data_IF_040948479397
#
_entry.id   IF_040948479397
#
_cell.length_a   1.000
_cell.length_b   1.000
_cell.length_c   1.000
_cell.angle_alpha   90.00
_cell.angle_beta   90.00
_cell.angle_gamma   90.00
#
_symmetry.space_group_name_H-M   'P 1'
#
loop_
_entity.id
_entity.type
_entity.pdbx_description
1 polymer ?
#
# COMPACT_ATOMS: atom_id res chain seq x y z
N UNK A 1 -22.98 14.66 16.23
CA UNK A 1 -23.94 15.29 17.57
C UNK A 1 -25.16 15.63 16.58
N UNK A 2 -24.70 16.56 15.88
CA UNK A 2 -26.06 17.01 14.75
C UNK A 2 -26.88 15.89 14.36
N UNK A 3 -26.60 14.90 13.46
CA UNK A 3 -26.45 13.84 12.88
C UNK A 3 -27.96 13.23 13.27
N UNK A 4 -27.93 13.40 15.14
CA UNK A 4 -28.85 12.51 16.07
C UNK A 4 -29.68 13.72 16.13
N UNK A 5 -29.93 15.23 16.20
CA UNK A 5 -30.39 16.31 15.99
C UNK A 5 -31.65 16.52 15.16
N UNK A 6 -31.27 15.90 14.17
CA UNK A 6 -32.09 15.81 12.35
C UNK A 6 -33.01 14.59 12.60
N UNK A 7 -32.55 13.46 13.40
CA UNK A 7 -33.16 12.16 13.25
C UNK A 7 -33.88 11.79 14.86
N UNK A 8 -34.54 12.86 15.23
CA UNK A 8 -35.37 12.52 16.73
C UNK A 8 -36.75 13.50 15.79
N UNK A 9 -37.49 12.51 15.51
CA UNK A 9 -38.72 12.43 14.83
C UNK A 9 -39.21 11.47 14.10
N UNK A 10 -38.21 10.33 13.37
CA UNK A 10 -38.53 9.53 12.70
C UNK A 10 -38.95 8.56 13.31
N UNK A 11 -40.10 8.01 12.31
CA UNK A 11 -40.78 6.28 13.16
C UNK A 11 -39.54 4.97 12.50
N UNK A 12 -39.87 4.04 13.04
CA UNK A 12 -39.25 3.19 12.84
C UNK A 12 -38.50 2.55 11.25
N UNK A 13 -39.57 2.63 10.49
CA UNK A 13 -39.97 2.51 9.55
C UNK A 13 -39.01 3.75 8.24
N UNK A 14 -39.35 4.62 8.77
CA UNK A 14 -38.44 5.92 8.37
C UNK A 14 -36.98 5.86 8.62
N UNK A 15 -36.52 5.43 9.81
CA UNK A 15 -34.86 4.94 10.11
C UNK A 15 -34.42 3.62 8.68
N UNK A 16 -35.54 2.89 8.68
CA UNK A 16 -35.49 1.97 7.94
C UNK A 16 -35.07 2.12 6.24
N UNK A 17 -35.87 3.12 5.86
CA UNK A 17 -35.60 3.68 4.85
C UNK A 17 -34.36 4.15 4.46
N UNK A 18 -34.01 5.56 5.53
CA UNK A 18 -32.45 6.28 5.77
C UNK A 18 -31.67 5.04 5.49
N UNK A 19 -31.48 4.03 6.53
CA UNK A 19 -30.09 2.91 6.22
C UNK A 19 -30.20 2.53 4.94
N UNK A 20 -31.26 2.12 4.45
CA UNK A 20 -31.53 1.28 3.07
C UNK A 20 -31.17 2.38 1.90
N UNK A 21 -31.35 4.11 1.94
CA UNK A 21 -31.38 4.97 0.99
C UNK A 21 -29.43 5.00 1.53
N UNK A 22 -28.79 4.93 2.27
CA UNK A 22 -27.28 5.28 2.85
C UNK A 22 -26.50 3.63 2.32
N UNK A 23 -27.24 2.68 2.49
CA UNK A 23 -26.95 1.15 1.95
C UNK A 23 -26.53 1.47 0.42
N UNK A 24 -28.22 2.00 -0.36
CA UNK A 24 -27.84 1.97 -1.93
C UNK A 24 -26.74 2.72 -2.56
N UNK A 25 -26.26 4.03 -1.51
CA UNK A 25 -25.83 4.94 -2.47
C UNK A 25 -23.85 4.62 -2.55
N UNK A 26 -24.55 3.90 -1.00
CA UNK A 26 -22.90 3.31 -1.02
C UNK A 26 -22.38 2.18 -1.98
N UNK A 27 -23.73 1.15 -2.40
CA UNK A 27 -23.77 0.30 -3.89
C UNK A 27 -23.42 0.71 -4.98
N UNK A 28 -24.38 1.96 -5.15
CA UNK A 28 -24.14 2.50 -6.21
C UNK A 28 -22.71 3.50 -6.54
N UNK A 29 -21.79 3.87 -5.65
CA UNK A 29 -20.87 4.02 -5.23
C UNK A 29 -19.67 3.33 -5.87
N UNK A 30 -20.10 1.52 -4.91
CA UNK A 30 -19.18 0.71 -5.24
C UNK A 30 -19.41 0.07 -6.43
N UNK A 31 -20.61 0.37 -7.19
CA UNK A 31 -21.05 -0.48 -8.30
C UNK A 31 -20.10 0.31 -9.90
N UNK A 32 -19.78 1.68 -9.58
CA UNK A 32 -19.76 2.57 -9.91
C UNK A 32 -18.20 2.73 -10.64
N UNK A 33 -17.47 2.22 -9.58
CA UNK A 33 -16.06 2.51 -9.15
C UNK A 33 -15.35 0.96 -9.41
N UNK A 34 -16.42 -0.11 -9.15
CA UNK A 34 -15.83 -1.65 -9.94
C UNK A 34 -16.17 -1.19 -11.39
N UNK A 35 -17.54 -0.73 -12.23
CA UNK A 35 -17.55 -0.38 -13.49
C UNK A 35 -16.34 -0.03 -14.04
N UNK A 36 -15.52 1.53 -13.48
CA UNK A 36 -14.81 1.98 -13.87
C UNK A 36 -13.82 1.38 -13.89
N UNK A 37 -13.01 0.27 -12.84
CA UNK A 37 -12.22 -0.36 -12.60
C UNK A 37 -11.98 -1.58 -13.85
N UNK A 38 -13.37 -2.50 -14.01
CA UNK A 38 -13.18 -3.12 -15.10
C UNK A 38 -13.45 -2.44 -16.35
N UNK A 39 -13.57 -1.16 -16.63
CA UNK A 39 -13.61 -0.20 -17.83
C UNK A 39 -11.66 -0.43 -18.07
N UNK A 40 -11.34 0.34 -17.16
CA UNK A 40 -10.12 0.70 -17.24
C UNK A 40 -9.12 -0.78 -17.13
N UNK A 41 -9.76 -1.86 -16.83
CA UNK A 41 -8.74 -3.18 -16.78
C UNK A 41 -9.20 -3.27 -18.44
N UNK A 42 -10.23 -3.23 -19.08
CA UNK A 42 -10.23 -3.92 -20.36
C UNK A 42 -9.54 -3.29 -21.31
N UNK A 43 -9.27 -1.74 -21.46
CA UNK A 43 -8.72 -0.71 -22.12
C UNK A 43 -7.45 -0.36 -22.12
N UNK A 44 -6.38 -1.14 -21.52
CA UNK A 44 -5.10 -0.79 -21.29
C UNK A 44 -4.24 -0.71 -22.22
N UNK A 45 -3.57 0.55 -22.48
CA UNK A 45 -3.05 1.42 -23.91
C UNK A 45 -3.70 2.14 -24.42
N UNK A 46 -5.05 2.03 -24.90
CA UNK A 46 -5.12 3.13 -25.89
C UNK A 46 -6.67 4.18 -25.41
N UNK A 47 -6.78 3.84 -23.80
CA UNK A 47 -8.18 4.71 -23.40
C UNK A 47 -7.47 5.85 -23.26
N UNK A 48 -5.79 6.29 -22.72
CA UNK A 48 -5.97 7.66 -22.43
C UNK A 48 -6.43 8.77 -23.18
N UNK A 49 -6.55 9.02 -24.32
CA UNK A 49 -7.00 10.00 -24.82
C UNK A 49 -8.58 10.11 -24.57
N UNK A 50 -9.02 8.98 -24.95
CA UNK A 50 -11.02 9.39 -24.65
C UNK A 50 -11.27 9.19 -22.98
N UNK A 51 -10.54 8.66 -21.92
CA UNK A 51 -10.47 9.30 -20.45
C UNK A 51 -9.85 10.49 -20.35
N UNK A 52 -9.02 10.99 -20.88
CA UNK A 52 -8.53 12.59 -20.50
C UNK A 52 -9.91 13.56 -21.24
N UNK A 53 -10.30 13.17 -22.57
CA UNK A 53 -11.12 13.63 -23.27
C UNK A 53 -12.86 14.11 -22.32
N UNK A 54 -13.08 12.28 -21.78
CA UNK A 54 -14.14 12.14 -21.40
C UNK A 54 -14.07 12.83 -19.99
N UNK A 55 -13.21 12.46 -18.95
CA UNK A 55 -13.08 12.99 -17.77
C UNK A 55 -11.89 13.51 -17.21
N UNK A 56 -10.93 14.45 -17.78
CA UNK A 56 -9.36 14.74 -17.83
C UNK A 56 -10.15 16.39 -17.36
N UNK A 57 -11.29 16.57 -17.60
CA UNK A 57 -11.43 17.97 -16.94
C UNK A 57 -12.26 18.00 -15.64
N UNK A 58 -13.03 16.77 -15.31
CA UNK A 58 -13.38 15.79 -14.15
C UNK A 58 -12.92 15.72 -13.37
N UNK A 59 -11.51 15.21 -13.84
CA UNK A 59 -10.45 14.54 -12.64
C UNK A 59 -9.82 15.95 -12.35
N UNK A 60 -9.71 16.78 -13.37
CA UNK A 60 -9.20 18.47 -12.52
C UNK A 60 -9.88 18.99 -11.45
N UNK A 61 -10.89 18.71 -12.50
CA UNK A 61 -12.14 19.11 -11.51
C UNK A 61 -12.48 18.63 -9.83
N UNK A 62 -12.36 17.59 -10.08
CA UNK A 62 -12.41 16.98 -8.73
C UNK A 62 -11.32 16.83 -7.67
N UNK A 63 -10.12 17.07 -8.45
CA UNK A 63 -8.61 17.14 -7.77
C UNK A 63 -8.62 18.72 -7.05
N UNK A 64 -9.39 19.55 -7.86
CA UNK A 64 -9.40 20.78 -7.82
C UNK A 64 -10.35 21.23 -6.64
N UNK A 65 -11.62 20.84 -6.22
CA UNK A 65 -12.31 20.35 -5.53
C UNK A 65 -12.04 19.89 -4.32
N UNK A 66 -11.46 19.08 -4.08
CA UNK A 66 -10.97 18.47 -3.15
C UNK A 66 -9.99 18.97 -2.16
N UNK A 67 -9.18 20.39 -2.99
CA UNK A 67 -8.28 20.92 -2.67
C UNK A 67 -8.80 22.03 -1.58
N UNK A 68 -10.05 22.68 -2.75
CA UNK A 68 -10.72 23.66 -2.02
C UNK A 68 -11.62 23.12 -1.04
N UNK A 69 -12.55 22.29 -1.44
CA UNK A 69 -13.83 21.89 -0.07
C UNK A 69 -13.03 21.29 1.12
N UNK A 70 -11.69 21.17 0.87
CA UNK A 70 -11.25 20.70 2.49
C UNK A 70 -10.39 22.02 3.38
N UNK A 71 -10.50 23.18 2.27
CA UNK A 71 -10.43 23.96 2.87
C UNK A 71 -11.59 24.87 3.55
N UNK A 72 -12.70 24.45 3.28
CA UNK A 72 -13.87 25.06 4.08
C UNK A 72 -14.55 23.84 5.23
N UNK A 73 -13.71 22.40 4.91
CA UNK A 73 -14.25 21.31 5.71
C UNK A 73 -13.67 21.23 7.41
N UNK A 74 -12.37 22.18 7.42
CA UNK A 74 -12.00 22.47 8.60
C UNK A 74 -12.59 22.88 9.65
N UNK A 75 -13.88 23.31 9.58
CA UNK A 75 -14.77 23.97 10.69
C UNK A 75 -16.28 23.56 10.62
N UNK A 76 -17.08 22.50 9.73
CA UNK A 76 -18.30 22.52 9.43
C UNK A 76 -18.70 20.97 9.96
N UNK A 77 -19.81 21.24 10.29
CA UNK A 77 -20.97 19.71 10.40
C UNK A 77 -20.92 18.53 9.56
N UNK A 78 -20.28 18.51 8.61
CA UNK A 78 -20.21 17.75 7.26
C UNK A 78 -19.17 17.25 7.33
N UNK A 79 -18.32 16.51 8.48
CA UNK A 79 -16.80 16.25 7.90
C UNK A 79 -16.70 14.78 7.64
N UNK A 80 -17.13 13.90 7.99
CA UNK A 80 -17.66 12.57 7.54
C UNK A 80 -17.82 12.23 6.40
N UNK A 81 -18.73 13.21 5.60
CA UNK A 81 -19.33 12.47 4.44
C UNK A 81 -18.12 13.86 3.53
N UNK A 82 -17.61 14.27 3.82
CA UNK A 82 -16.24 15.43 3.32
C UNK A 82 -14.93 14.32 3.26
N UNK A 83 -14.84 13.31 4.32
CA UNK A 83 -13.41 12.59 4.56
C UNK A 83 -14.08 11.30 3.39
N UNK A 84 -15.24 10.72 3.18
CA UNK A 84 -15.50 10.10 2.48
C UNK A 84 -15.29 10.09 0.59
N UNK A 85 -15.61 11.64 0.92
CA UNK A 85 -16.04 11.93 -0.88
C UNK A 85 -14.42 12.17 -0.96
N UNK A 86 -13.55 12.63 -0.10
CA UNK A 86 -11.90 12.12 -0.29
C UNK A 86 -11.29 11.10 -0.42
N UNK A 87 -11.95 10.12 -0.20
CA UNK A 87 -10.94 8.78 -0.26
C UNK A 87 -11.71 8.28 -1.25
N UNK A 88 -13.23 8.24 -2.17
CA UNK A 88 -13.43 8.18 -3.48
C UNK A 88 -12.61 8.62 -4.42
N UNK A 89 -12.59 10.39 -4.22
CA UNK A 89 -11.30 10.75 -4.91
C UNK A 89 -10.19 10.74 -5.28
N UNK A 90 -9.35 10.05 -4.18
CA UNK A 90 -8.46 9.66 -4.22
C UNK A 90 -8.07 8.12 -4.86
N UNK A 91 -8.97 7.26 -4.90
CA UNK A 91 -9.32 5.87 -5.08
C UNK A 91 -9.29 5.71 -6.80
N UNK A 92 -10.07 6.61 -7.23
CA UNK A 92 -10.30 7.75 -8.83
C UNK A 92 -9.07 7.78 -8.90
N UNK A 93 -8.43 8.63 -8.26
CA UNK A 93 -7.29 9.16 -9.28
C UNK A 93 -6.34 8.76 -9.18
N UNK A 94 -5.91 7.68 -8.14
CA UNK A 94 -4.88 6.48 -8.04
C UNK A 94 -5.01 5.71 -8.98
N UNK A 95 -6.46 5.04 -9.17
CA UNK A 95 -6.56 4.25 -10.69
C UNK A 95 -6.27 4.54 -11.60
N UNK A 96 -6.06 5.72 -11.74
CA UNK A 96 -6.07 6.86 -13.36
C UNK A 96 -4.46 6.51 -13.20
N UNK A 97 -3.37 7.45 -12.17
CA UNK A 97 -1.86 6.76 -12.72
C UNK A 97 -1.91 5.57 -12.74
N UNK A 98 -2.69 4.36 -12.10
CA UNK A 98 -2.04 3.11 -12.08
C UNK A 98 -2.29 2.48 -14.16
N UNK A 99 -3.34 2.66 -14.34
CA UNK A 99 -3.91 2.07 -15.92
C UNK A 99 -4.50 2.94 -16.73
N UNK A 100 -4.19 4.60 -16.70
CA UNK A 100 -4.35 4.94 -17.80
C UNK A 100 -2.65 5.43 -18.51
N UNK A 101 -1.68 4.72 -18.30
CA UNK A 101 -0.86 4.71 -19.12
C UNK A 101 0.53 6.15 -18.74
N UNK A 102 1.53 6.15 -19.28
CA UNK A 102 3.02 7.54 -19.04
C UNK A 102 2.03 8.52 -19.04
N UNK A 103 0.88 8.82 -19.89
CA UNK A 103 0.03 10.68 -19.78
C UNK A 103 -0.50 11.26 -18.53
N UNK A 104 -0.88 9.74 -17.36
CA UNK A 104 -1.73 9.95 -16.06
C UNK A 104 -0.53 11.00 -15.55
N UNK A 105 0.74 10.79 -15.52
CA UNK A 105 1.78 10.73 -14.83
C UNK A 105 1.92 12.48 -14.62
N UNK A 106 0.99 13.26 -15.21
CA UNK A 106 1.42 14.52 -15.10
C UNK A 106 -0.35 14.75 -13.94
N UNK A 107 -1.18 14.39 -13.82
CA UNK A 107 -1.95 14.05 -12.28
C UNK A 107 -1.29 14.00 -10.68
N UNK A 108 -0.06 13.42 -10.87
CA UNK A 108 0.86 13.44 -9.66
C UNK A 108 0.87 14.98 -8.92
N UNK A 109 1.42 16.05 -9.56
CA UNK A 109 1.64 17.26 -9.03
C UNK A 109 0.61 17.99 -8.43
N UNK A 110 -1.25 17.60 -9.22
CA UNK A 110 -2.37 17.48 -8.86
C UNK A 110 -2.70 16.95 -7.34
N UNK A 111 -2.75 15.67 -6.91
CA UNK A 111 -2.71 14.96 -6.56
C UNK A 111 -2.09 14.50 -5.20
N UNK A 112 -0.83 14.79 -4.89
CA UNK A 112 0.10 14.56 -4.21
C UNK A 112 0.07 15.66 -3.21
N UNK A 113 0.27 16.76 -3.37
CA UNK A 113 -0.03 17.82 -2.17
C UNK A 113 -1.28 17.50 -1.27
N UNK A 114 -3.08 16.98 -1.60
CA UNK A 114 -3.65 16.34 -1.11
C UNK A 114 -3.58 15.10 -0.31
N UNK A 115 -3.00 14.08 -1.12
CA UNK A 115 -2.66 12.96 -0.34
C UNK A 115 -1.73 13.00 0.71
N UNK A 116 -0.37 13.72 0.49
CA UNK A 116 0.28 13.75 2.08
C UNK A 116 -0.26 15.05 2.78
N UNK A 117 -1.29 15.72 2.55
CA UNK A 117 -1.90 16.16 3.89
C UNK A 117 -2.79 15.54 4.67
N UNK A 118 -3.55 14.73 3.81
CA UNK A 118 -5.01 13.39 4.43
C UNK A 118 -3.61 12.43 5.35
N UNK A 119 -2.77 12.30 5.03
CA UNK A 119 -2.07 11.02 5.96
C UNK A 119 -2.14 11.92 7.57
N UNK A 120 -2.45 13.15 7.90
CA UNK A 120 -2.37 13.50 8.96
C UNK A 120 -4.34 13.56 9.38
N UNK A 121 -4.97 12.79 8.31
CA UNK A 121 -6.58 12.65 9.15
C UNK A 121 -6.56 11.97 9.88
N UNK A 122 -7.83 12.74 10.61
CA UNK A 122 -8.10 11.46 12.07
C UNK A 122 -8.87 10.49 11.28
N UNK A 123 -9.36 10.46 10.21
CA UNK A 123 -10.00 9.01 9.52
C UNK A 123 -9.17 8.25 9.22
N UNK A 124 -8.84 6.92 9.70
CA UNK A 124 -7.92 5.66 8.99
C UNK A 124 -8.14 5.64 7.80
N UNK A 125 -9.30 5.30 7.29
CA UNK A 125 -9.54 5.10 5.61
C UNK A 125 -9.26 6.39 4.92
N UNK A 126 -9.23 7.73 5.21
CA UNK A 126 -8.77 8.49 4.36
C UNK A 126 -7.16 8.47 4.67
N UNK A 127 -7.01 7.74 5.59
CA UNK A 127 -5.21 8.07 5.65
C UNK A 127 -4.63 7.15 4.72
N UNK A 128 -5.31 5.82 5.24
CA UNK A 128 -5.40 4.81 4.30
C UNK A 128 -4.84 4.82 2.40
N UNK A 129 -5.94 5.27 2.20
CA UNK A 129 -6.38 5.90 0.61
C UNK A 129 -4.72 6.86 0.56
N UNK A 130 -4.55 7.56 1.36
CA UNK A 130 -3.70 8.69 1.33
C UNK A 130 -2.11 8.25 1.14
N UNK A 131 -2.04 6.87 2.05
CA UNK A 131 -0.53 6.50 1.75
C UNK A 131 -0.48 5.65 0.72
N UNK A 132 -1.38 4.89 0.70
CA UNK A 132 -1.29 3.66 -0.53
C UNK A 132 -1.14 4.73 -1.96
N UNK A 133 -1.57 5.88 -2.18
CA UNK A 133 -1.33 6.75 -3.20
C UNK A 133 -0.29 7.58 -3.12
N UNK A 134 0.11 7.89 -1.81
CA UNK A 134 1.77 8.47 -1.74
C UNK A 134 2.72 7.33 -2.37
N UNK A 135 2.52 6.08 -2.25
CA UNK A 135 2.96 4.71 -2.47
C UNK A 135 3.29 4.79 -4.29
N UNK A 136 1.90 4.79 -4.82
CA UNK A 136 1.79 4.41 -6.08
C UNK A 136 2.57 6.12 -7.03
N UNK A 137 2.73 7.51 -5.90
CA UNK A 137 3.30 8.64 -6.40
C UNK A 137 4.56 8.36 -6.67
N UNK A 138 5.07 7.46 -5.94
CA UNK A 138 6.54 7.49 -5.41
C UNK A 138 7.01 6.55 -6.64
N UNK A 139 6.23 5.49 -6.75
CA UNK A 139 6.42 4.49 -7.78
C UNK A 139 6.58 4.72 -9.17
N UNK A 140 5.72 5.48 -9.40
CA UNK A 140 4.96 6.31 -10.61
C UNK A 140 6.03 7.59 -11.26
N UNK A 141 6.56 8.05 -10.26
CA UNK A 141 7.55 9.28 -10.42
C UNK A 141 8.73 8.68 -10.64
N UNK A 142 9.22 7.82 -10.59
CA UNK A 142 10.55 7.25 -10.88
C UNK A 142 11.11 7.54 -11.57
N UNK A 143 12.51 7.46 -11.57
CA UNK A 143 13.29 8.04 -12.77
C UNK A 143 13.69 6.72 -13.78
N UNK A 144 13.89 7.32 -15.05
CA UNK A 144 14.15 6.45 -16.17
C UNK A 144 14.97 5.29 -16.00
N UNK A 145 15.87 5.71 -15.50
CA UNK A 145 17.32 4.78 -15.13
C UNK A 145 17.48 3.95 -13.94
N UNK A 146 16.12 4.36 -12.66
CA UNK A 146 16.25 3.47 -12.22
C UNK A 146 15.46 1.72 -12.12
N UNK A 147 15.78 0.61 -12.10
CA UNK A 147 16.01 -0.33 -12.50
C UNK A 147 14.74 -1.61 -12.33
N UNK A 148 13.81 -0.50 -11.53
CA UNK A 148 12.62 -1.23 -11.37
C UNK A 148 11.35 -0.54 -11.69
N UNK A 149 11.94 0.68 -12.69
CA UNK A 149 10.48 1.02 -13.30
C UNK A 149 9.80 0.53 -14.79
N UNK A 150 8.84 0.30 -15.10
CA UNK A 150 8.09 -0.41 -16.05
C UNK A 150 8.61 0.31 -17.69
N UNK A 151 9.78 -0.85 -17.80
CA UNK A 151 10.59 -0.65 -19.44
C UNK A 151 10.23 0.55 -20.33
N UNK A 152 10.86 1.09 -21.57
CA UNK A 152 10.52 1.48 -22.47
C UNK A 152 9.63 2.82 -22.24
N UNK A 153 8.39 2.28 -21.95
CA UNK A 153 7.02 2.75 -21.55
C UNK A 153 7.14 4.14 -20.47
N UNK A 154 7.74 3.95 -19.33
CA UNK A 154 7.48 4.85 -18.33
C UNK A 154 9.29 5.76 -18.61
N UNK A 155 9.99 5.09 -18.84
CA UNK A 155 11.35 6.74 -19.74
C UNK A 155 10.79 7.42 -20.59
N UNK A 156 9.99 7.18 -21.66
CA UNK A 156 9.25 7.99 -22.68
C UNK A 156 7.85 8.35 -21.89
N UNK A 157 7.27 8.34 -20.78
CA UNK A 157 6.52 8.74 -19.82
C UNK A 157 7.07 9.94 -19.01
N UNK A 158 8.77 10.17 -18.26
CA UNK A 158 9.12 11.21 -17.98
C UNK A 158 9.89 11.76 -18.37
N UNK A 159 10.05 12.36 -20.07
CA UNK A 159 10.69 12.52 -20.92
C UNK A 159 9.56 13.60 -21.64
N UNK A 160 8.11 13.19 -21.73
CA UNK A 160 6.74 14.30 -22.05
C UNK A 160 6.54 15.20 -21.17
N UNK A 161 6.59 15.14 -20.15
CA UNK A 161 6.90 15.93 -19.04
C UNK A 161 7.40 16.21 -17.80
N UNK A 162 7.83 16.93 -16.75
CA UNK A 162 8.67 17.13 -15.66
C UNK A 162 7.45 16.41 -14.45
N UNK A 163 6.67 15.49 -15.01
CA UNK A 163 5.86 14.86 -14.17
C UNK A 163 7.08 13.83 -12.87
N UNK A 164 6.38 14.27 -11.59
CA UNK A 164 7.33 13.34 -10.21
C UNK A 164 8.03 14.37 -9.68
N UNK A 165 8.31 15.64 -9.91
CA UNK A 165 9.36 16.99 -9.50
C UNK A 165 8.70 17.69 -8.69
N UNK A 166 6.99 17.05 -8.70
CA UNK A 166 6.30 17.48 -7.50
C UNK A 166 6.56 16.42 -6.34
N UNK A 167 7.03 15.09 -6.26
CA UNK A 167 7.01 14.46 -5.36
C UNK A 167 8.53 14.69 -4.63
N UNK A 168 9.54 15.24 -5.26
CA UNK A 168 10.58 15.57 -4.41
C UNK A 168 10.77 16.63 -3.49
N UNK A 169 9.98 17.58 -4.05
CA UNK A 169 9.25 18.77 -2.96
C UNK A 169 8.45 18.38 -1.67
N UNK A 170 8.00 17.28 -1.59
CA UNK A 170 7.39 16.57 -0.82
C UNK A 170 7.56 15.91 -0.23
N UNK A 171 8.56 14.49 -0.66
CA UNK A 171 8.93 13.27 -0.24
C UNK A 171 9.31 13.57 1.74
N UNK A 172 10.39 14.40 1.74
CA UNK A 172 10.74 14.64 3.04
C UNK A 172 9.68 14.67 4.12
N UNK A 173 8.30 15.57 3.98
CA UNK A 173 7.79 15.26 4.79
C UNK A 173 6.43 14.53 4.82
N UNK A 174 6.05 13.46 3.54
CA UNK A 174 5.04 12.87 3.22
C UNK A 174 5.92 11.48 4.20
N UNK A 175 7.46 11.22 3.88
CA UNK A 175 7.79 10.48 4.95
C UNK A 175 8.20 10.51 6.58
N UNK A 176 7.94 11.67 7.18
CA UNK A 176 7.97 12.19 8.26
C UNK A 176 6.32 11.83 8.76
N UNK A 177 5.03 12.18 7.91
CA UNK A 177 3.68 11.27 8.31
C UNK A 177 3.62 9.88 8.41
N UNK A 178 4.46 9.83 7.33
CA UNK A 178 4.15 7.92 7.29
C UNK A 178 4.81 7.38 8.38
N UNK A 179 5.69 7.80 8.49
CA UNK A 179 7.16 7.23 9.96
C UNK A 179 5.78 7.56 11.47
N UNK A 180 5.12 8.83 11.40
CA UNK A 180 3.81 9.09 12.39
C UNK A 180 3.12 8.07 12.42
N UNK A 181 2.31 8.25 11.48
CA UNK A 181 1.11 6.28 11.58
C UNK A 181 2.18 5.28 11.91
N UNK A 182 2.73 4.56 11.65
CA UNK A 182 3.15 3.51 11.51
C UNK A 182 4.10 3.77 12.90
N UNK A 183 4.33 4.66 14.07
CA UNK A 183 4.65 4.91 15.14
C UNK A 183 3.47 4.76 16.26
N UNK A 184 2.31 5.14 15.75
CA UNK A 184 1.27 5.39 16.64
C UNK A 184 0.77 4.36 17.40
N UNK A 185 0.41 4.54 18.68
CA UNK A 185 0.13 3.94 19.91
C UNK A 185 -1.18 2.82 19.08
N UNK A 186 -2.15 3.58 18.42
CA UNK A 186 -2.94 2.39 18.20
C UNK A 186 -2.67 1.68 16.62
N UNK A 187 -1.41 1.84 16.05
CA UNK A 187 -1.15 1.55 14.54
C UNK A 187 -1.28 -0.39 14.16
N UNK A 188 -1.64 -0.62 15.77
CA UNK A 188 -1.69 -1.93 15.39
C UNK A 188 -3.14 -2.63 15.83
N UNK A 189 -4.06 -1.50 16.16
CA UNK A 189 -5.52 -2.01 16.07
C UNK A 189 -6.33 -2.16 14.88
N UNK A 190 -8.05 -3.17 14.36
CA UNK A 190 -8.13 -3.17 13.93
C UNK A 190 -8.77 -2.18 12.97
N UNK A 191 -9.04 -1.11 13.55
CA UNK A 191 -9.63 0.31 12.54
C UNK A 191 -8.17 1.03 12.53
N UNK A 192 -6.81 1.09 12.44
CA UNK A 192 -6.00 1.40 12.21
C UNK A 192 -5.11 0.56 11.59
N UNK A 193 -4.80 -0.48 11.79
CA UNK A 193 -3.99 -1.00 10.86
C UNK A 193 -3.64 -1.48 9.47
N UNK A 194 -5.15 -1.05 8.76
CA UNK A 194 -5.19 -1.03 7.56
C UNK A 194 -4.03 -0.15 6.58
N UNK A 195 -4.05 1.13 7.47
CA UNK A 195 -3.71 2.47 7.66
C UNK A 195 -2.23 2.30 7.31
N UNK A 196 -1.98 1.72 8.61
CA UNK A 196 -0.46 1.26 8.99
C UNK A 196 0.46 0.57 8.30
N UNK A 197 -0.34 -0.53 7.48
CA UNK A 197 0.48 -1.26 6.15
C UNK A 197 0.16 -0.74 5.18
N UNK A 198 -0.26 0.31 4.85
CA UNK A 198 -0.11 1.25 3.79
C UNK A 198 0.82 2.22 3.61
N UNK A 199 0.76 2.36 5.19
CA UNK A 199 2.25 3.83 5.13
C UNK A 199 3.43 2.81 5.28
N UNK A 200 3.51 1.67 5.86
CA UNK A 200 4.76 0.69 5.68
C UNK A 200 5.18 0.15 3.90
N UNK A 201 4.02 -0.34 3.24
CA UNK A 201 4.23 -0.57 2.14
C UNK A 201 4.64 1.17 1.23
N UNK A 202 4.18 2.32 1.48
CA UNK A 202 4.58 3.14 1.15
C UNK A 202 5.82 3.79 1.16
N UNK A 203 6.44 3.48 2.07
CA UNK A 203 7.52 3.93 2.51
C UNK A 203 8.66 3.10 1.87
N UNK A 204 8.44 1.26 2.09
CA UNK A 204 9.21 0.50 1.06
C UNK A 204 9.13 1.16 -0.35
N UNK A 205 8.07 1.50 -0.82
CA UNK A 205 7.92 2.14 -2.35
C UNK A 205 8.54 3.05 -2.65
N UNK A 206 8.86 4.08 -1.70
CA UNK A 206 10.05 5.52 -1.69
C UNK A 206 11.08 4.90 -1.88
N UNK A 207 11.70 4.14 -0.76
CA UNK A 207 12.80 3.41 -0.69
C UNK A 207 13.44 2.37 -1.67
N UNK A 208 12.67 2.46 -2.45
CA UNK A 208 13.02 1.23 -3.74
C UNK A 208 12.71 2.34 -5.30
N UNK A 209 12.11 2.81 -5.16
CA UNK A 209 11.84 4.30 -6.12
C UNK A 209 12.25 4.86 -6.04
N UNK A 210 12.20 6.39 -5.05
CA UNK A 210 12.78 7.13 -4.76
C UNK A 210 13.91 6.99 -3.85
N UNK A 211 15.29 6.20 -4.12
CA UNK A 211 16.36 6.05 -2.88
C UNK A 211 17.39 7.53 -3.15
N UNK A 212 17.21 8.34 -4.44
CA UNK A 212 17.27 9.96 -4.71
C UNK A 212 16.80 10.48 -3.46
N UNK A 213 15.48 10.72 -2.92
CA UNK A 213 14.88 11.14 -1.58
C UNK A 213 14.91 10.71 -0.80
N UNK A 214 15.30 9.62 -0.05
CA UNK A 214 15.37 8.98 1.09
C UNK A 214 16.78 8.23 1.51
N UNK A 215 17.12 7.85 2.71
CA UNK A 215 18.30 6.84 2.79
C UNK A 215 17.59 5.18 3.51
N UNK A 216 17.49 4.78 1.94
CA UNK A 216 17.15 3.71 2.29
C UNK A 216 17.80 2.39 3.33
N UNK A 217 19.20 3.21 3.09
CA UNK A 217 19.82 1.66 4.55
C UNK A 217 19.77 2.06 5.65
N UNK A 218 19.19 3.53 6.20
CA UNK A 218 19.08 3.64 7.57
C UNK A 218 17.45 3.71 7.53
N UNK A 219 16.40 3.66 6.19
CA UNK A 219 14.81 3.02 6.63
C UNK A 219 14.80 1.77 6.72
N UNK A 220 15.04 1.37 5.66
CA UNK A 220 14.88 -0.04 5.59
C UNK A 220 15.03 -1.11 6.67
N UNK A 221 16.05 -1.30 7.54
CA UNK A 221 16.19 -1.97 8.57
C UNK A 221 15.50 -1.28 9.63
N UNK A 222 15.06 -0.40 9.94
CA UNK A 222 14.17 0.17 10.90
C UNK A 222 12.54 -0.31 10.99
N UNK A 223 12.45 -0.80 9.63
CA UNK A 223 10.86 -1.09 9.05
C UNK A 223 10.72 -2.73 9.28
N UNK A 224 12.02 -3.25 9.65
CA UNK A 224 11.75 -4.86 9.60
C UNK A 224 11.34 -5.06 11.29
N UNK A 225 11.19 -4.12 11.89
CA UNK A 225 10.45 -4.42 13.77
C UNK A 225 8.72 -3.91 13.32
N UNK A 226 8.25 -3.73 12.13
CA UNK A 226 7.28 -3.34 12.35
C UNK A 226 6.76 -4.11 11.16
N UNK A 227 7.32 -5.62 10.28
CA UNK A 227 6.98 -6.59 9.17
C UNK A 227 5.97 -8.01 10.39
N UNK A 228 5.16 -8.55 10.01
CA UNK A 228 4.28 -8.39 8.75
C UNK A 228 3.46 -7.40 8.76
N UNK A 229 2.86 -6.75 7.63
CA UNK A 229 1.84 -6.33 7.10
C UNK A 229 0.68 -7.48 7.28
N UNK A 230 -0.34 -6.87 7.96
CA UNK A 230 -1.33 -8.36 8.81
C UNK A 230 -2.90 -7.40 8.63
N UNK A 231 -2.91 -6.49 8.25
CA UNK A 231 -4.56 -5.85 8.20
C UNK A 231 -5.00 -5.91 6.59
N UNK A 232 -4.30 -5.38 6.01
CA UNK A 232 -4.44 -5.09 4.60
C UNK A 232 -3.59 -6.59 3.61
N UNK A 233 -4.55 -7.36 3.45
CA UNK A 233 -4.01 -8.33 2.76
C UNK A 233 -2.80 -8.34 1.29
N UNK A 234 -4.29 -7.49 0.49
CA UNK A 234 -3.82 -7.17 -0.34
C UNK A 234 -2.31 -6.34 -0.70
N UNK A 235 -2.27 -5.51 0.03
CA UNK A 235 -1.32 -4.65 0.40
C UNK A 235 0.07 -5.18 0.89
N UNK A 236 -0.04 -6.43 1.96
CA UNK A 236 1.15 -7.13 2.18
C UNK A 236 1.46 -8.13 1.47
N UNK A 237 0.44 -8.56 -0.19
CA UNK A 237 1.12 -9.50 -0.79
C UNK A 237 1.82 -8.87 -1.52
N UNK A 238 1.85 -7.37 -2.14
CA UNK A 238 3.10 -6.74 -2.93
C UNK A 238 3.89 -6.17 -2.19
N UNK A 239 3.78 -5.56 -0.54
CA UNK A 239 5.03 -5.19 0.02
C UNK A 239 5.76 -6.27 0.43
N UNK A 240 5.39 -7.61 0.46
CA UNK A 240 6.27 -8.35 0.83
C UNK A 240 6.86 -9.26 -0.01
N UNK A 241 6.30 -9.32 -1.29
CA UNK A 241 6.78 -9.08 -2.30
C UNK A 241 7.96 -8.72 -2.82
N UNK A 242 7.76 -7.59 -3.01
CA UNK A 242 8.60 -5.88 -2.94
C UNK A 242 10.17 -6.67 -2.04
N UNK A 243 9.70 -6.74 -0.69
CA UNK A 243 10.82 -6.74 0.33
C UNK A 243 11.89 -8.29 -0.40
N UNK A 244 10.72 -9.09 -0.60
CA UNK A 244 11.62 -9.96 -1.23
C UNK A 244 12.43 -10.05 -2.49
N UNK A 245 11.97 -9.38 -2.86
CA UNK A 245 12.88 -9.20 -4.11
C UNK A 245 14.30 -8.22 -4.10
N UNK A 246 13.93 -7.29 -3.34
CA UNK A 246 14.83 -6.81 -3.10
C UNK A 246 15.82 -7.84 -2.00
N UNK A 247 15.46 -8.23 -1.48
CA UNK A 247 16.40 -9.52 -0.79
C UNK A 247 17.39 -10.81 -1.71
N UNK A 248 16.74 -10.82 -2.65
CA UNK A 248 17.20 -11.74 -3.45
C UNK A 248 17.80 -10.91 -4.91
N UNK A 249 17.56 -9.78 -4.93
CA UNK A 249 18.36 -8.96 -6.03
C UNK A 249 19.28 -7.99 -5.94
N UNK A 250 20.07 -7.18 -6.23
CA UNK A 250 20.71 -6.38 -6.36
C UNK A 250 21.21 -5.45 -4.78
N UNK A 251 19.75 -4.97 -4.69
CA UNK A 251 19.31 -4.28 -3.72
C UNK A 251 19.52 -5.22 -2.28
N UNK A 252 19.78 -5.90 -2.05
CA UNK A 252 19.85 -7.52 -0.73
C UNK A 252 20.97 -6.61 0.45
N UNK A 253 22.09 -5.86 -0.44
CA UNK A 253 22.97 -5.03 0.82
C UNK A 253 21.74 -3.80 1.28
N UNK A 254 20.89 -3.33 0.72
CA UNK A 254 20.20 -2.39 1.30
C UNK A 254 19.55 -3.00 3.11
N UNK A 255 18.55 -3.71 2.66
CA UNK A 255 18.06 -4.79 4.05
C UNK A 255 18.43 -5.32 4.72
N UNK A 256 19.85 -6.23 3.86
CA UNK A 256 20.68 -7.20 5.17
C UNK A 256 21.37 -6.41 5.99
N UNK A 257 22.34 -5.44 5.48
CA UNK A 257 22.79 -4.24 6.37
C UNK A 257 24.14 -5.01 5.89
N UNK A 258 25.25 -3.47 6.50
CA UNK A 258 26.78 -4.28 6.21
C UNK A 258 26.83 -5.31 7.05
N UNK A 259 28.15 -6.47 6.60
CA UNK A 259 28.03 -7.77 7.18
C UNK A 259 27.01 -8.62 7.92
N UNK A 260 26.15 -8.38 7.31
CA UNK A 260 25.09 -9.33 7.17
C UNK A 260 24.03 -8.10 8.81
N UNK A 261 24.46 -7.40 9.65
CA UNK A 261 23.99 -7.07 10.79
C UNK A 261 22.41 -7.25 10.90
N UNK A 262 21.64 -7.24 9.90
CA UNK A 262 19.92 -6.90 9.77
C UNK A 262 19.54 -8.70 9.62
N UNK A 263 20.29 -9.34 9.24
CA UNK A 263 19.93 -10.43 9.12
C UNK A 263 19.16 -11.56 10.09
N UNK A 264 19.37 -10.91 11.47
CA UNK A 264 18.25 -11.68 12.31
C UNK A 264 17.28 -11.35 12.00
N UNK A 265 17.11 -9.85 12.25
CA UNK A 265 15.52 -8.96 12.14
C UNK A 265 14.64 -9.76 10.79
N UNK A 266 15.97 -9.63 9.88
CA UNK A 266 15.18 -10.77 8.35
C UNK A 266 14.13 -11.61 8.74
N UNK A 267 15.22 -12.06 8.96
CA UNK A 267 14.77 -13.93 9.36
C UNK A 267 13.42 -13.80 10.01
N UNK A 268 13.54 -13.33 11.28
CA UNK A 268 12.14 -13.17 11.80
C UNK A 268 11.21 -12.54 11.29
N UNK A 269 11.40 -11.74 10.37
CA UNK A 269 10.28 -11.01 9.45
C UNK A 269 9.72 -12.00 8.52
N UNK A 270 10.37 -13.07 7.52
CA UNK A 270 10.13 -13.67 6.73
C UNK A 270 9.71 -14.91 7.78
N UNK A 271 9.89 -15.57 9.26
CA UNK A 271 9.47 -16.11 9.68
C UNK A 271 8.00 -15.92 9.88
N UNK A 272 7.49 -14.56 10.25
CA UNK A 272 6.26 -14.28 10.71
C UNK A 272 5.75 -14.39 9.27
N UNK A 273 5.66 -13.87 8.40
CA UNK A 273 5.17 -13.69 6.91
C UNK A 273 4.49 -14.89 6.47
N UNK A 274 5.53 -16.70 6.66
CA UNK A 274 5.02 -17.79 6.69
C UNK A 274 4.32 -18.44 7.12
N UNK A 275 4.15 -17.61 8.55
CA UNK A 275 2.99 -18.52 9.19
C UNK A 275 1.55 -18.62 8.89
N UNK A 276 0.99 -19.41 8.59
CA UNK A 276 -0.16 -19.43 8.36
C UNK A 276 -1.56 -18.94 8.59
N UNK A 277 -2.09 -18.51 8.30
CA UNK A 277 -3.09 -17.31 8.83
C UNK A 277 -4.85 -18.15 9.18
N UNK A 278 -5.00 -17.75 10.20
CA UNK A 278 -6.32 -18.50 10.67
C UNK A 278 -7.14 -18.68 9.33
N UNK A 279 -8.50 -19.31 9.29
CA UNK A 279 -9.52 -19.16 8.44
C UNK A 279 -10.35 -18.62 9.24
N UNK A 280 -11.46 -17.41 9.10
CA UNK A 280 -12.40 -17.20 9.69
C UNK A 280 -13.57 -18.42 10.03
N UNK A 281 -13.77 -19.51 9.26
CA UNK A 281 -14.90 -20.40 9.71
C UNK A 281 -13.83 -21.79 9.89
N UNK A 282 -14.67 -22.51 10.88
CA UNK A 282 -14.06 -23.90 10.69
C UNK A 282 -14.01 -24.88 9.59
N UNK A 283 -15.12 -24.40 8.18
CA UNK A 283 -14.67 -25.28 6.97
C UNK A 283 -13.72 -24.84 5.74
N UNK A 284 -12.34 -24.43 5.97
CA UNK A 284 -11.40 -24.46 5.29
C UNK A 284 -11.79 -24.62 3.92
N UNK A 285 -11.35 -23.22 3.63
CA UNK A 285 -11.12 -22.94 2.04
C UNK A 285 -11.67 -23.31 0.79
N UNK A 286 -12.46 -23.16 0.10
CA UNK A 286 -13.01 -23.91 -0.91
C UNK A 286 -12.15 -24.58 -2.20
N UNK A 287 -10.87 -23.76 -2.05
CA UNK A 287 -10.09 -24.07 -2.93
C UNK A 287 -9.00 -23.70 -2.92
N UNK A 288 -7.28 -24.00 -3.55
CA UNK A 288 -6.38 -23.98 -3.48
C UNK A 288 -6.23 -22.02 -3.50
N UNK A 289 -6.55 -21.43 -4.06
CA UNK A 289 -6.49 -20.46 -4.62
C UNK A 289 -7.12 -19.06 -3.37
N UNK A 290 -7.79 -19.45 -2.90
CA UNK A 290 -8.95 -19.24 -1.72
C UNK A 290 -7.96 -18.82 -0.31
N UNK A 291 -7.34 -19.95 -0.67
CA UNK A 291 -6.20 -19.81 0.87
C UNK A 291 -5.04 -19.22 0.60
N UNK A 292 -4.61 -18.48 -0.83
CA UNK A 292 -3.69 -17.73 -0.30
C UNK A 292 -4.29 -16.56 -0.31
N UNK A 293 -5.38 -16.26 -1.29
CA UNK A 293 -6.01 -14.57 -0.69
C UNK A 293 -6.03 -14.41 0.57
N UNK A 294 -6.16 -15.20 1.89
CA UNK A 294 -6.16 -14.91 2.62
C UNK A 294 -4.81 -15.28 3.81
N UNK A 295 -3.66 -15.50 3.16
CA UNK A 295 -2.52 -15.64 3.60
C UNK A 295 -1.84 -14.42 3.76
N UNK A 296 -1.10 -13.73 4.60
CA UNK A 296 0.34 -12.41 4.37
C UNK A 296 1.14 -12.48 3.10
N UNK A 297 1.08 -14.06 2.55
CA UNK A 297 2.51 -14.14 1.43
C UNK A 297 1.59 -14.93 0.41
N UNK A 298 1.30 -14.79 -0.70
CA UNK A 298 0.97 -15.73 -2.10
C UNK A 298 1.99 -16.70 -2.25
N UNK A 299 1.59 -17.66 -3.50
CA UNK A 299 2.30 -19.31 -3.44
C UNK A 299 3.82 -18.64 -4.26
N UNK A 300 3.96 -18.12 -5.08
CA UNK A 300 5.00 -17.36 -5.27
C UNK A 300 5.83 -16.46 -4.75
N UNK A 301 5.53 -15.33 -3.75
CA UNK A 301 6.21 -15.38 -2.80
C UNK A 301 6.75 -15.90 -1.35
N UNK A 302 6.20 -17.01 -0.94
CA UNK A 302 6.17 -17.81 -0.40
C UNK A 302 7.92 -18.43 -1.19
N UNK A 303 7.55 -19.10 -1.95
CA UNK A 303 8.69 -20.12 -3.00
C UNK A 303 9.80 -18.97 -2.94
N UNK A 304 9.42 -17.91 -3.09
CA UNK A 304 10.95 -17.39 -2.95
C UNK A 304 11.34 -17.05 -1.76
N UNK A 305 10.86 -16.77 -1.15
CA UNK A 305 11.39 -17.19 0.80
C UNK A 305 12.33 -17.89 0.66
N UNK A 306 11.74 -19.41 0.52
CA UNK A 306 12.33 -20.36 0.49
C UNK A 306 13.80 -20.60 -0.39
N UNK A 307 13.65 -20.40 -1.23
CA UNK A 307 14.87 -20.13 -2.41
C UNK A 307 15.63 -19.73 -1.51
N UNK A 308 15.10 -18.01 -1.21
CA UNK A 308 16.73 -17.17 -0.40
C UNK A 308 16.92 -17.79 0.81
N UNK A 309 16.01 -18.59 1.62
CA UNK A 309 16.64 -19.31 3.17
C UNK A 309 17.58 -20.58 2.52
N UNK A 310 17.29 -21.07 1.46
CA UNK A 310 18.29 -21.71 1.03
C UNK A 310 19.52 -22.06 0.37
N UNK A 311 19.64 -20.38 -0.35
CA UNK A 311 20.43 -19.97 -0.48
C UNK A 311 21.25 -19.06 0.58
N UNK A 312 20.64 -18.37 1.32
CA UNK A 312 21.60 -18.39 2.83
C UNK A 312 22.21 -19.20 3.77
N UNK A 313 21.54 -20.28 3.47
CA UNK A 313 22.22 -21.75 4.66
C UNK A 313 23.36 -22.27 3.31
N UNK A 314 23.32 -21.81 2.05
CA UNK A 314 24.40 -22.66 1.06
C UNK A 314 25.28 -21.63 0.88
N UNK A 315 25.48 -20.58 1.21
CA UNK A 315 26.49 -19.14 0.81
C UNK A 315 26.98 -18.79 1.75
N UNK A 316 26.08 -18.72 2.92
CA UNK A 316 26.86 -17.24 4.48
C UNK A 316 28.17 -18.62 5.29
N UNK A 317 29.24 -18.17 5.81
CA UNK A 317 29.34 -18.87 6.82
C UNK A 317 28.79 -18.79 7.85
N UNK A 318 28.77 -20.44 8.19
CA UNK A 318 28.19 -21.30 9.18
C UNK A 318 28.09 -20.35 11.00
N UNK A 319 29.11 -19.46 10.83
CA UNK A 319 28.81 -18.84 11.98
C UNK A 319 27.89 -17.53 11.97
N UNK A 320 27.52 -17.13 10.85
CA UNK A 320 26.48 -15.88 10.33
C UNK A 320 25.64 -16.27 10.67
N UNK A 321 25.07 -17.47 10.24
CA UNK A 321 23.98 -18.04 9.94
C UNK A 321 23.51 -18.42 11.54
N UNK A 322 24.61 -18.52 11.99
CA UNK A 322 24.23 -19.40 13.44
C UNK A 322 23.67 -18.25 14.67
N UNK A 323 24.71 -17.46 14.57
CA UNK A 323 24.26 -16.01 15.20
C UNK A 323 23.10 -15.32 15.12
N UNK A 324 22.89 -15.13 13.55
CA UNK A 324 21.32 -15.10 13.24
C UNK A 324 20.13 -15.65 13.89
N UNK A 325 20.08 -17.18 13.98
CA UNK A 325 19.09 -18.34 14.39
C UNK A 325 19.00 -17.99 15.42
N UNK A 326 20.53 -18.00 16.52
CA UNK A 326 19.67 -17.47 18.05
C UNK A 326 18.91 -16.83 18.47
N UNK A 327 18.61 -15.87 17.56
CA UNK A 327 18.02 -14.57 18.33
C UNK A 327 17.01 -14.90 17.79
N UNK A 328 16.32 -15.64 17.24
CA UNK A 328 14.91 -15.90 16.87
C UNK A 328 14.43 -16.46 17.91
N UNK A 329 12.99 -16.49 18.49
CA UNK A 329 12.41 -17.09 18.88
C UNK A 329 11.99 -18.99 18.59
N UNK A 330 11.23 -19.25 19.56
CA UNK A 330 11.08 -20.55 18.97
C UNK A 330 9.38 -20.87 17.92
N UNK A 331 9.18 -19.90 18.05
CA UNK A 331 8.13 -20.28 16.83
C UNK A 331 8.51 -20.14 15.32
N UNK A 332 9.38 -18.43 15.59
CA UNK A 332 10.31 -17.92 14.67
C UNK A 332 10.85 -19.20 13.70
N UNK A 333 12.02 -19.96 14.81
CA UNK A 333 12.60 -21.14 14.20
C UNK A 333 11.94 -22.12 13.90
N UNK A 334 10.71 -23.00 14.46
CA UNK A 334 9.80 -23.60 13.98
C UNK A 334 9.38 -23.22 12.46
N UNK A 335 8.80 -22.15 12.27
CA UNK A 335 8.17 -21.35 10.64
C UNK A 335 9.46 -21.72 9.86
N UNK A 336 10.16 -21.60 9.96
CA UNK A 336 11.67 -21.45 8.93
C UNK A 336 12.23 -23.23 8.94
N UNK A 337 12.13 -23.52 10.13
CA UNK A 337 12.43 -24.91 9.70
C UNK A 337 11.62 -25.94 9.00
N UNK A 338 9.76 -25.80 9.11
CA UNK A 338 9.11 -26.61 8.32
C UNK A 338 9.54 -26.21 6.69
N UNK A 339 9.38 -24.73 6.41
CA UNK A 339 9.79 -24.48 5.30
C UNK A 339 11.02 -24.97 4.50
N UNK A 340 12.15 -25.13 5.07
CA UNK A 340 13.18 -25.77 4.25
C UNK A 340 13.07 -27.31 4.55
N UNK A 341 11.85 -27.51 4.98
CA UNK A 341 11.94 -29.19 5.39
C UNK A 341 10.87 -29.88 3.95
N UNK A 342 9.93 -28.68 3.43
CA UNK A 342 8.98 -29.34 2.79
C UNK A 342 9.05 -29.40 1.15
N UNK A 343 10.47 -29.32 0.81
CA UNK A 343 11.26 -29.42 -0.47
C UNK A 343 11.67 -30.95 -0.54
N UNK A 344 11.66 -31.96 0.28
CA UNK A 344 11.78 -32.90 0.14
C UNK A 344 10.47 -34.18 -0.08
N UNK A 345 9.11 -33.59 -0.08
CA UNK A 345 8.26 -34.59 -0.51
C UNK A 345 7.43 -34.20 -1.65
#
# INVERSE_FOLDING_TARGET
RMKSAAIQGFDEGEYGLFEEVEAWEKDLLTSVEQGVKSLLEIFSGSLFGHVHQAFGKTIQDIVKSLTERRAEALGGEDKEQSESACTFAFCLGIDILETCGPESLQYIDVLLPALVMSLGSQSPDLRQAAAYGVGVCAEKSAPPDSSSSGGEAAAAAAAVVGAGSGFAGLATHALGLLFNMIAAEDSQTEDCGGATDNALSAVLKICQYRPDLCQPELILPSLLTYLPLRFDIIEAHDAHRRLVAMLTGPSAHLVLGQDMANLPAVLAALAEMIVPQPAEDEESFSSHDEFWEHQLVNKETRESIEMFLHHLQATLPEAIVKQAWEQLDTNQKKALQVSTSSLIE
#
